data_IF_288682031771
#
_entry.id   IF_288682031771
#
_cell.length_a   1.000
_cell.length_b   1.000
_cell.length_c   1.000
_cell.angle_alpha   90.00
_cell.angle_beta   90.00
_cell.angle_gamma   90.00
#
_symmetry.space_group_name_H-M   'P 1'
#
loop_
_entity.id
_entity.type
_entity.pdbx_description
1 polymer ?
#
# COMPACT_ATOMS: atom_id res chain seq x y z
N UNK A 1 -0.07 26.29 11.23
CA UNK A 1 0.99 25.16 10.92
C UNK A 1 0.57 24.57 9.21
N UNK A 2 1.47 23.91 8.72
CA UNK A 2 0.91 23.05 7.42
C UNK A 2 0.61 21.99 8.21
N UNK A 3 -0.55 21.63 7.25
CA UNK A 3 -1.12 20.13 7.47
C UNK A 3 -0.01 18.98 7.31
N UNK A 4 -0.11 17.78 8.22
CA UNK A 4 0.60 16.87 7.89
C UNK A 4 0.02 15.68 6.63
N UNK A 5 0.91 15.48 5.64
CA UNK A 5 0.78 14.39 4.35
C UNK A 5 0.91 13.37 4.76
N UNK A 6 0.22 11.80 3.93
CA UNK A 6 1.03 10.98 3.94
C UNK A 6 0.85 10.31 2.29
N UNK A 7 1.95 10.58 1.71
CA UNK A 7 2.30 10.32 0.48
C UNK A 7 3.31 9.22 0.28
N UNK A 8 4.27 8.65 0.96
CA UNK A 8 4.98 7.42 0.90
C UNK A 8 5.34 7.08 2.56
N UNK A 9 5.85 6.33 2.63
CA UNK A 9 5.90 6.09 4.32
C UNK A 9 7.08 6.60 5.03
N UNK A 10 8.06 7.21 3.82
CA UNK A 10 9.06 8.28 4.77
C UNK A 10 8.64 9.47 5.43
N UNK A 11 7.00 9.92 5.32
CA UNK A 11 6.29 10.87 5.92
C UNK A 11 6.05 10.58 7.52
N UNK A 12 6.11 9.15 8.06
CA UNK A 12 6.35 8.88 9.09
C UNK A 12 7.77 8.77 9.78
N UNK A 13 7.85 8.54 10.91
CA UNK A 13 9.27 7.68 11.75
C UNK A 13 8.88 6.30 11.76
N UNK A 14 9.76 5.50 12.35
CA UNK A 14 9.45 3.77 11.90
C UNK A 14 8.82 3.86 13.20
N UNK A 15 8.49 4.56 14.47
CA UNK A 15 7.96 4.42 15.54
C UNK A 15 6.73 4.99 15.40
N UNK A 16 6.74 5.92 14.28
CA UNK A 16 5.21 6.36 14.03
C UNK A 16 4.28 5.25 13.23
N UNK A 17 5.19 5.28 12.57
CA UNK A 17 4.75 3.54 11.68
C UNK A 17 4.28 2.25 12.81
N UNK A 18 5.24 1.88 13.49
CA UNK A 18 4.91 0.62 14.33
C UNK A 18 3.64 1.19 15.04
N UNK A 19 3.54 2.38 15.80
CA UNK A 19 2.82 2.61 16.89
C UNK A 19 1.04 3.01 15.55
N UNK A 20 0.85 3.56 14.68
CA UNK A 20 -0.08 3.34 13.58
C UNK A 20 -0.30 2.09 13.65
N UNK A 21 0.56 0.84 12.90
CA UNK A 21 0.01 -0.92 13.24
C UNK A 21 -0.44 -1.18 14.32
N UNK A 22 -0.17 -0.68 15.43
CA UNK A 22 -0.90 -1.34 17.02
C UNK A 22 -1.93 -1.19 17.17
N UNK A 23 -2.28 0.39 16.62
CA UNK A 23 -3.66 0.92 16.38
C UNK A 23 -4.26 0.82 15.61
N UNK A 24 -4.16 -0.01 14.30
CA UNK A 24 -4.76 -0.39 13.41
C UNK A 24 -5.81 -1.69 13.85
N UNK A 25 -4.58 -2.39 14.87
CA UNK A 25 -4.76 -4.30 15.29
C UNK A 25 -5.66 -3.81 16.51
N UNK A 26 -5.76 -2.89 17.32
CA UNK A 26 -6.60 -2.66 18.12
C UNK A 26 -8.37 -2.13 17.55
N UNK A 27 -7.86 -1.01 16.55
CA UNK A 27 -9.15 -0.61 16.01
C UNK A 27 -10.27 -1.66 15.35
N UNK A 28 -9.19 -2.61 14.57
CA UNK A 28 -9.90 -4.00 14.27
C UNK A 28 -10.42 -5.10 15.53
N UNK A 29 -9.87 -5.00 16.59
CA UNK A 29 -10.07 -5.64 17.87
C UNK A 29 -11.35 -5.13 18.58
N UNK A 30 -11.45 -3.80 18.68
CA UNK A 30 -12.86 -2.90 18.69
C UNK A 30 -13.74 -3.41 17.95
N UNK A 31 -13.54 -3.33 16.50
CA UNK A 31 -14.92 -3.68 15.52
C UNK A 31 -15.41 -4.80 16.00
N UNK A 32 -14.52 -5.91 16.18
CA UNK A 32 -15.04 -7.53 16.35
C UNK A 32 -15.83 -7.48 17.89
N UNK A 33 -15.20 -6.97 18.68
CA UNK A 33 -16.27 -6.88 19.64
C UNK A 33 -17.59 -6.13 19.65
N UNK A 34 -17.52 -5.40 18.51
CA UNK A 34 -18.56 -4.65 18.63
C UNK A 34 -18.75 -3.36 19.37
N UNK A 35 -17.72 -3.07 19.42
CA UNK A 35 -17.36 -1.06 20.20
C UNK A 35 -17.54 -0.21 19.30
N UNK A 36 -18.09 1.12 19.81
CA UNK A 36 -18.78 1.79 18.60
C UNK A 36 -17.01 2.70 18.94
N UNK A 37 -16.81 3.37 18.10
CA UNK A 37 -15.61 4.32 18.26
C UNK A 37 -15.37 5.49 17.75
N UNK A 38 -15.79 6.39 17.54
CA UNK A 38 -16.44 7.62 16.64
C UNK A 38 -15.46 8.85 16.37
N UNK A 39 -14.41 8.97 16.97
CA UNK A 39 -13.40 9.85 17.35
C UNK A 39 -13.58 11.07 16.05
N UNK A 40 -13.81 10.63 14.70
CA UNK A 40 -14.23 11.10 13.63
C UNK A 40 -15.64 12.19 13.49
N UNK A 41 -16.40 12.23 14.43
CA UNK A 41 -17.58 12.64 13.92
C UNK A 41 -17.67 13.76 13.50
N UNK A 42 -18.34 14.27 12.47
CA UNK A 42 -18.74 15.58 11.82
C UNK A 42 -17.64 15.84 10.68
N UNK A 43 -16.75 14.59 10.62
CA UNK A 43 -15.60 15.26 9.64
C UNK A 43 -15.68 14.71 8.34
N UNK A 44 -15.49 14.96 6.98
CA UNK A 44 -15.63 14.67 5.83
C UNK A 44 -14.11 14.12 5.25
N UNK A 45 -14.05 12.76 4.56
CA UNK A 45 -12.82 13.06 3.32
C UNK A 45 -13.30 12.85 2.48
N UNK A 46 -12.76 13.94 1.10
CA UNK A 46 -12.61 13.54 -0.01
C UNK A 46 -11.53 12.66 -0.52
N UNK A 47 -12.61 11.71 -1.54
CA UNK A 47 -11.49 10.77 -2.43
C UNK A 47 -11.62 10.84 -3.77
N UNK A 48 -10.11 11.21 -3.97
CA UNK A 48 -10.15 11.28 -5.88
C UNK A 48 -9.93 10.44 -6.26
N UNK A 49 -10.52 9.80 -7.30
CA UNK A 49 -9.85 8.72 -8.07
C UNK A 49 -10.23 8.69 -9.55
N UNK A 50 -8.78 8.78 -10.12
CA UNK A 50 -8.30 8.66 -11.69
C UNK A 50 -8.30 7.47 -12.06
N UNK A 51 -7.74 6.62 -11.09
CA UNK A 51 -7.65 5.04 -11.49
C UNK A 51 -8.90 4.33 -10.67
N UNK A 52 -9.94 3.47 -11.39
CA UNK A 52 -10.68 2.31 -10.72
C UNK A 52 -9.74 1.96 -9.45
N UNK A 53 -10.72 1.46 -8.12
CA UNK A 53 -10.14 0.28 -7.22
C UNK A 53 -11.07 0.34 -5.99
N UNK A 54 -11.85 -1.26 -6.41
CA UNK A 54 -13.19 -1.56 -5.26
C UNK A 54 -12.33 -1.33 -3.76
N UNK A 55 -11.15 -1.62 -3.33
CA UNK A 55 -10.74 -1.96 -2.49
C UNK A 55 -10.21 -0.76 -1.77
N UNK A 56 -9.66 0.04 -2.27
CA UNK A 56 -9.47 1.22 -1.76
C UNK A 56 -10.35 2.05 -1.70
N UNK A 57 -11.34 2.09 -2.36
CA UNK A 57 -12.93 3.16 -2.46
C UNK A 57 -13.39 2.45 -0.91
N UNK A 58 -13.73 0.84 -0.89
CA UNK A 58 -14.67 0.41 0.31
C UNK A 58 -13.83 0.39 1.80
N UNK A 59 -12.14 0.34 1.57
CA UNK A 59 -11.28 0.36 2.96
C UNK A 59 -11.21 1.98 3.66
N UNK A 60 -11.92 3.06 2.97
CA UNK A 60 -11.49 4.40 3.02
C UNK A 60 -12.95 4.83 3.19
N UNK A 61 -13.62 4.21 2.57
CA UNK A 61 -15.34 4.66 2.64
C UNK A 61 -16.22 4.51 3.90
N UNK A 62 -15.59 2.74 3.81
CA UNK A 62 -16.32 2.17 5.19
C UNK A 62 -15.41 2.53 6.76
N UNK A 63 -14.32 3.00 6.44
CA UNK A 63 -13.23 3.10 7.63
C UNK A 63 -13.70 4.35 7.87
N UNK A 64 -14.26 5.46 7.08
CA UNK A 64 -14.35 6.86 7.38
C UNK A 64 -15.40 6.71 7.85
N UNK A 65 -16.73 6.14 7.48
CA UNK A 65 -18.11 5.40 8.33
C UNK A 65 -18.06 5.08 9.82
N UNK A 66 -17.01 4.24 9.84
CA UNK A 66 -16.82 3.54 11.31
C UNK A 66 -16.21 3.81 12.39
N UNK A 67 -15.39 5.53 12.00
CA UNK A 67 -14.86 6.28 12.53
C UNK A 67 -15.88 7.59 13.02
N UNK A 68 -17.43 7.89 12.89
CA UNK A 68 -18.01 8.55 12.52
C UNK A 68 -17.96 9.88 11.69
N UNK A 69 -17.22 9.48 10.66
CA UNK A 69 -17.41 10.37 9.72
C UNK A 69 -17.84 10.53 8.33
N UNK A 70 -17.61 10.77 7.35
CA UNK A 70 -18.29 11.10 5.90
C UNK A 70 -17.50 10.89 5.16
N UNK A 71 -17.71 9.83 3.73
CA UNK A 71 -16.80 10.31 2.73
C UNK A 71 -17.26 10.83 1.76
N UNK A 72 -16.80 11.15 0.61
CA UNK A 72 -17.29 11.79 -0.79
C UNK A 72 -16.60 10.74 -1.54
N UNK A 73 -17.11 10.72 -2.57
CA UNK A 73 -16.16 10.03 -3.88
C UNK A 73 -16.24 10.39 -5.30
N UNK A 74 -15.19 11.02 -5.47
CA UNK A 74 -14.71 12.22 -6.84
C UNK A 74 -14.29 11.52 -8.09
N UNK A 75 -15.01 11.01 -8.93
CA UNK A 75 -14.56 10.23 -10.26
C UNK A 75 -14.01 11.33 -10.69
N UNK A 76 -13.12 11.49 -12.18
CA UNK A 76 -12.67 11.95 -13.19
C UNK A 76 -14.10 12.71 -13.71
N UNK A 77 -14.88 12.06 -13.89
CA UNK A 77 -16.31 12.78 -14.35
C UNK A 77 -16.97 13.44 -13.42
N UNK A 78 -16.51 13.98 -12.63
CA UNK A 78 -17.70 14.57 -11.25
C UNK A 78 -16.82 15.78 -10.86
N UNK A 79 -15.39 15.52 -11.71
CA UNK A 79 -14.22 16.96 -10.60
C UNK A 79 -13.97 17.63 -12.18
N UNK A 80 -13.65 18.95 -11.84
CA UNK A 80 -13.08 19.66 -13.02
C UNK A 80 -11.20 19.13 -13.13
N UNK A 81 -10.74 18.81 -12.38
CA UNK A 81 -9.56 18.36 -12.43
C UNK A 81 -9.44 17.67 -14.05
N UNK A 82 -10.13 16.76 -14.23
CA UNK A 82 -9.65 16.00 -15.81
C UNK A 82 -10.44 17.04 -16.99
N UNK A 83 -10.53 18.25 -16.59
CA UNK A 83 -11.36 19.19 -17.29
C UNK A 83 -10.69 20.65 -17.75
N UNK A 84 -9.12 20.81 -17.07
CA UNK A 84 -8.45 21.79 -16.94
C UNK A 84 -8.24 22.96 -16.16
N UNK A 85 -8.93 22.33 -14.77
CA UNK A 85 -8.56 23.65 -13.07
C UNK A 85 -7.31 22.72 -13.11
N UNK A 86 -6.65 23.54 -12.68
CA UNK A 86 -5.14 23.70 -12.18
C UNK A 86 -5.46 22.76 -11.03
N UNK A 87 -4.71 21.98 -10.63
CA UNK A 87 -4.58 20.99 -9.64
C UNK A 87 -4.21 22.22 -8.03
N UNK A 88 -3.44 23.29 -8.03
CA UNK A 88 -3.22 24.24 -7.05
C UNK A 88 -4.67 24.33 -6.85
N UNK A 89 -5.43 24.74 -7.78
CA UNK A 89 -6.84 25.78 -7.41
C UNK A 89 -7.85 24.81 -7.03
N UNK A 90 -7.94 23.46 -7.64
CA UNK A 90 -9.16 22.31 -6.57
C UNK A 90 -8.10 22.06 -5.27
N UNK A 91 -6.80 21.86 -4.97
CA UNK A 91 -6.39 21.70 -3.45
C UNK A 91 -6.78 22.56 -2.89
N UNK A 92 -6.94 24.33 -3.10
CA UNK A 92 -7.09 25.51 -2.26
C UNK A 92 -8.32 25.10 -2.12
N UNK A 93 -9.57 25.03 -3.30
CA UNK A 93 -10.89 24.93 -2.91
C UNK A 93 -11.31 23.56 -2.05
N UNK A 94 -10.95 22.57 -2.24
CA UNK A 94 -11.15 21.03 -1.62
C UNK A 94 -10.84 20.91 -0.48
N UNK A 95 -9.58 21.97 -0.02
CA UNK A 95 -9.07 21.86 1.46
C UNK A 95 -9.60 22.91 2.12
N UNK A 96 -11.12 23.81 1.94
CA UNK A 96 -11.86 24.72 2.30
C UNK A 96 -12.98 24.14 2.92
N UNK A 97 -13.20 23.26 2.39
CA UNK A 97 -14.85 22.08 2.71
C UNK A 97 -14.46 20.75 3.54
N UNK A 98 -13.40 20.20 3.13
CA UNK A 98 -12.84 18.74 3.46
C UNK A 98 -12.06 18.91 4.57
N UNK A 99 -11.71 17.72 5.76
CA UNK A 99 -11.11 17.59 6.70
C UNK A 99 -9.70 16.57 6.36
N UNK A 100 -9.85 15.79 5.58
CA UNK A 100 -8.99 15.59 4.23
C UNK A 100 -9.41 14.88 3.37
N UNK A 101 -8.43 14.75 2.12
CA UNK A 101 -8.39 14.23 0.37
C UNK A 101 -7.54 12.86 0.64
N UNK A 102 -7.84 11.91 -0.33
CA UNK A 102 -7.09 11.00 -0.09
C UNK A 102 -7.15 10.91 -1.85
N UNK A 103 -6.19 10.39 -2.49
CA UNK A 103 -5.90 10.51 -3.73
C UNK A 103 -5.24 9.33 -4.76
N UNK A 104 -5.91 8.78 -5.77
CA UNK A 104 -5.49 7.52 -6.56
C UNK A 104 -5.60 8.33 -7.45
N UNK A 105 -4.30 8.57 -8.04
CA UNK A 105 -3.88 8.80 -9.44
C UNK A 105 -2.46 7.94 -10.41
N UNK A 106 -2.59 8.83 -11.72
CA UNK A 106 -1.47 8.07 -12.55
C UNK A 106 0.23 8.71 -11.31
N UNK A 107 0.43 9.68 -12.15
CA UNK A 107 1.53 10.78 -11.77
C UNK A 107 1.98 10.97 -10.10
N UNK A 108 2.68 10.71 -9.75
CA UNK A 108 3.03 11.03 -8.39
C UNK A 108 3.01 12.43 -8.03
N UNK A 109 3.33 13.09 -8.96
CA UNK A 109 3.34 14.67 -8.90
C UNK A 109 2.37 15.44 -8.52
N UNK A 110 1.09 14.75 -9.22
CA UNK A 110 -0.22 15.94 -8.88
C UNK A 110 -0.51 15.54 -7.32
N UNK A 111 0.47 14.26 -6.86
CA UNK A 111 0.11 14.01 -5.35
C UNK A 111 0.61 14.98 -4.42
N UNK A 112 2.24 15.25 -4.97
CA UNK A 112 2.67 16.48 -4.40
C UNK A 112 2.00 17.87 -4.35
N UNK A 113 1.92 17.76 -5.90
CA UNK A 113 1.15 19.81 -6.20
C UNK A 113 -0.24 20.08 -5.22
N UNK A 114 -0.55 18.79 -5.28
CA UNK A 114 -2.47 18.54 -4.74
C UNK A 114 -1.63 19.03 -2.97
N UNK A 115 -1.01 18.64 -2.10
CA UNK A 115 -0.47 18.73 -1.15
C UNK A 115 0.12 19.99 -0.99
N UNK A 116 0.99 20.55 -1.94
CA UNK A 116 1.71 21.95 -1.41
C UNK A 116 0.67 22.97 -1.53
N UNK A 117 -0.74 22.77 -1.73
CA UNK A 117 -1.25 23.72 -2.09
C UNK A 117 -3.06 23.36 -0.98
N UNK A 118 -2.97 22.52 0.01
CA UNK A 118 -3.69 21.81 0.40
C UNK A 118 -3.58 22.44 1.93
N UNK A 119 -4.64 22.44 3.13
CA UNK A 119 -4.75 22.92 3.96
C UNK A 119 -5.07 21.94 5.42
N UNK A 120 -5.66 20.73 4.40
CA UNK A 120 -5.33 19.68 5.17
C UNK A 120 -4.93 18.52 4.77
N UNK A 121 -4.54 17.34 5.42
CA UNK A 121 -3.71 16.27 5.31
C UNK A 121 -4.38 15.55 3.94
N UNK A 122 -3.03 14.89 2.62
CA UNK A 122 -3.38 14.73 1.55
C UNK A 122 -2.96 12.93 1.66
N UNK A 123 -3.42 11.91 1.43
CA UNK A 123 -2.98 10.84 1.39
C UNK A 123 -3.05 10.34 0.01
N UNK A 124 -2.38 9.33 -0.01
CA UNK A 124 -1.36 9.01 -1.29
C UNK A 124 -2.45 7.51 -1.32
N UNK A 125 -3.17 7.09 -2.30
CA UNK A 125 -4.24 6.21 -2.06
C UNK A 125 -3.76 5.16 -3.15
N UNK A 126 -2.86 5.62 -4.05
CA UNK A 126 -1.98 4.91 -4.93
C UNK A 126 -1.29 5.99 -5.95
N UNK A 127 -0.17 5.59 -6.54
CA UNK A 127 0.30 6.29 -7.49
C UNK A 127 1.13 5.21 -8.38
N UNK A 128 1.87 6.08 -9.37
CA UNK A 128 2.57 5.21 -10.55
C UNK A 128 3.93 4.85 -9.47
N UNK A 129 4.66 5.90 -8.59
CA UNK A 129 5.56 5.27 -8.10
C UNK A 129 5.78 4.57 -6.89
N UNK A 130 4.16 4.90 -5.65
CA UNK A 130 4.40 4.78 -4.35
C UNK A 130 2.67 4.02 -3.93
N UNK A 131 2.35 3.16 -3.38
CA UNK A 131 1.48 2.37 -2.47
C UNK A 131 1.22 2.77 -1.10
N UNK A 132 1.95 3.51 -0.66
CA UNK A 132 1.76 3.25 0.74
C UNK A 132 0.92 2.93 1.54
N UNK A 133 -0.10 2.96 1.45
CA UNK A 133 -1.12 2.43 2.02
C UNK A 133 -1.76 0.71 2.35
N UNK A 134 -0.82 0.31 1.07
CA UNK A 134 -1.19 -1.18 1.03
C UNK A 134 -0.14 -1.59 2.08
N UNK A 135 1.24 -0.86 1.85
CA UNK A 135 2.17 -1.43 2.84
C UNK A 135 1.65 -1.54 4.72
N UNK A 136 0.72 -0.46 4.80
CA UNK A 136 0.36 -0.57 6.02
C UNK A 136 -0.04 -1.70 6.51
N UNK A 137 -1.04 -2.43 5.28
CA UNK A 137 -1.83 -3.03 5.53
C UNK A 137 -0.96 -4.54 5.76
N UNK A 138 0.18 -4.57 4.83
CA UNK A 138 0.83 -5.90 4.97
C UNK A 138 1.85 -5.71 6.13
N UNK A 139 2.77 -4.61 6.23
CA UNK A 139 3.25 -4.88 7.57
C UNK A 139 2.31 -4.93 9.10
N UNK A 140 1.27 -4.60 8.93
CA UNK A 140 -0.26 -4.66 10.12
C UNK A 140 -0.39 -6.78 9.80
N UNK A 141 -0.49 -7.09 8.92
CA UNK A 141 -0.75 -8.53 8.70
C UNK A 141 0.54 -9.52 8.93
N UNK A 142 1.68 -9.02 8.55
CA UNK A 142 2.62 -9.78 9.07
C UNK A 142 2.95 -9.57 10.25
N UNK A 143 2.85 -8.75 11.37
CA UNK A 143 2.86 -8.41 13.01
C UNK A 143 1.83 -8.81 13.35
N UNK A 144 0.60 -9.08 12.87
CA UNK A 144 -0.70 -10.34 13.27
C UNK A 144 -0.42 -11.49 13.22
N UNK A 145 0.51 -12.02 12.11
CA UNK A 145 0.72 -13.41 12.08
C UNK A 145 2.04 -14.14 12.45
N UNK A 146 2.84 -13.18 12.44
CA UNK A 146 4.22 -13.55 12.50
C UNK A 146 4.97 -13.09 13.57
N UNK A 147 4.54 -11.81 14.03
CA UNK A 147 5.14 -10.93 15.12
C UNK A 147 6.23 -9.51 14.30
N UNK A 148 7.33 -9.65 14.71
CA UNK A 148 8.49 -8.42 14.33
C UNK A 148 8.91 -9.03 12.88
N UNK A 149 8.89 -7.85 12.27
CA UNK A 149 9.91 -8.19 10.70
C UNK A 149 11.06 -7.78 11.14
N UNK A 150 11.56 -6.97 12.20
CA UNK A 150 12.91 -6.74 12.36
C UNK A 150 13.94 -7.30 11.80
N UNK A 151 14.71 -7.56 11.28
CA UNK A 151 16.01 -8.22 10.96
C UNK A 151 15.56 -9.10 9.95
N UNK A 152 14.60 -9.82 9.54
CA UNK A 152 13.94 -10.56 8.67
C UNK A 152 14.63 -10.43 7.07
N UNK A 153 14.17 -11.29 6.10
CA UNK A 153 14.31 -11.54 5.14
C UNK A 153 12.52 -11.41 4.64
N UNK A 154 13.08 -10.69 3.50
CA UNK A 154 11.79 -10.32 2.25
C UNK A 154 12.16 -10.59 1.32
N UNK A 155 11.37 -11.54 0.37
CA UNK A 155 10.93 -11.78 -1.07
C UNK A 155 10.08 -10.96 -1.86
N UNK A 156 10.03 -10.07 -2.87
CA UNK A 156 9.53 -9.61 -3.89
C UNK A 156 10.21 -10.25 -5.10
N UNK A 157 9.09 -10.92 -5.74
CA UNK A 157 9.21 -11.54 -6.71
C UNK A 157 7.79 -10.97 -8.01
N UNK A 158 8.83 -10.74 -8.94
CA UNK A 158 7.90 -9.75 -10.17
C UNK A 158 8.68 -8.85 -10.92
N UNK A 159 7.54 -7.63 -11.13
CA UNK A 159 8.28 -6.87 -11.67
C UNK A 159 8.32 -5.09 -10.60
N UNK A 160 9.31 -4.46 -11.20
CA UNK A 160 9.83 -3.52 -10.13
C UNK A 160 8.94 -2.31 -10.15
N UNK A 161 7.98 -2.47 -9.80
CA UNK A 161 6.95 -1.69 -10.03
C UNK A 161 6.53 -0.45 -8.50
N UNK A 162 5.25 0.01 -8.80
CA UNK A 162 5.10 1.06 -6.95
C UNK A 162 5.10 -0.03 -6.06
N UNK A 163 4.38 -1.08 -6.12
CA UNK A 163 4.35 -1.63 -4.89
C UNK A 163 5.97 -2.33 -4.92
N UNK A 164 6.43 -2.77 -5.43
CA UNK A 164 8.09 -3.33 -5.47
C UNK A 164 8.84 -1.97 -4.53
N UNK A 165 8.64 -0.28 -4.92
CA UNK A 165 9.41 0.66 -5.08
C UNK A 165 8.89 1.00 -2.87
N UNK A 166 7.45 0.34 -2.82
CA UNK A 166 6.80 0.80 -1.40
C UNK A 166 7.47 -0.23 -0.84
N UNK A 167 7.46 -1.67 -1.13
CA UNK A 167 8.50 -2.28 0.05
C UNK A 167 10.00 -2.41 0.37
N UNK A 168 10.64 -1.77 -0.85
CA UNK A 168 12.32 -0.41 -0.89
C UNK A 168 11.74 0.64 0.48
N UNK A 169 10.33 1.01 0.11
CA UNK A 169 10.97 2.43 1.91
C UNK A 169 10.37 1.56 3.00
N UNK A 170 9.47 0.46 3.11
CA UNK A 170 9.10 -0.71 4.46
C UNK A 170 10.51 -1.12 4.62
N UNK A 171 11.21 -1.54 3.41
CA UNK A 171 12.63 -2.14 4.20
C UNK A 171 13.86 -1.07 5.23
N UNK A 172 13.13 0.02 4.57
CA UNK A 172 14.41 1.18 5.63
C UNK A 172 13.43 1.63 6.86
N UNK A 173 11.89 1.73 6.66
CA UNK A 173 11.14 1.89 7.96
C UNK A 173 11.12 0.69 9.07
N UNK A 174 10.57 -0.34 8.31
CA UNK A 174 10.68 -1.83 9.31
C UNK A 174 11.81 -2.31 9.79
N UNK A 175 12.65 -2.10 9.19
CA UNK A 175 14.54 -2.80 9.37
C UNK A 175 14.80 -3.91 8.76
N UNK A 176 14.33 -4.22 7.54
CA UNK A 176 14.44 -5.77 6.82
C UNK A 176 15.05 -5.60 5.66
N UNK A 177 15.50 -6.97 5.71
CA UNK A 177 16.29 -7.18 4.35
C UNK A 177 15.52 -7.46 2.86
N UNK A 178 15.10 -6.72 1.46
CA UNK A 178 14.68 -6.76 0.55
C UNK A 178 15.51 -7.80 -0.20
N UNK A 179 14.89 -8.76 -0.79
CA UNK A 179 15.42 -9.47 -2.04
C UNK A 179 14.42 -9.16 -3.08
N UNK A 180 14.83 -8.53 -4.30
CA UNK A 180 13.85 -8.42 -5.17
C UNK A 180 14.46 -8.80 -6.65
N UNK A 181 13.50 -10.01 -6.82
CA UNK A 181 13.71 -10.96 -8.17
C UNK A 181 12.97 -10.63 -9.54
N UNK A 182 13.84 -10.04 -10.11
CA UNK A 182 12.76 -9.26 -11.47
C UNK A 182 13.82 -9.53 -12.98
N UNK A 183 12.73 -9.70 -13.81
CA UNK A 183 13.48 -9.78 -14.79
C UNK A 183 14.80 -8.27 -15.61
N UNK A 184 15.63 -8.86 -16.29
CA UNK A 184 16.47 -7.42 -16.62
C UNK A 184 15.41 -6.66 -17.62
N UNK A 185 15.95 -5.15 -17.01
CA UNK A 185 14.80 -3.92 -17.38
C UNK A 185 13.90 -3.99 -17.11
N UNK A 186 13.36 -4.20 -15.81
CA UNK A 186 12.04 -4.29 -14.76
C UNK A 186 12.51 -4.00 -13.49
N UNK A 187 13.55 -3.45 -13.17
CA UNK A 187 14.12 -3.23 -11.82
C UNK A 187 13.32 -1.79 -11.56
N UNK A 188 13.20 -1.90 -9.93
CA UNK A 188 12.56 -0.86 -9.17
C UNK A 188 13.12 0.11 -9.70
N UNK A 189 12.83 1.32 -9.21
CA UNK A 189 13.27 2.47 -9.49
C UNK A 189 14.27 3.03 -8.96
N UNK A 190 15.89 3.41 -9.96
CA UNK A 190 17.05 2.94 -8.65
C UNK A 190 17.06 4.40 -8.14
N UNK A 191 16.38 5.35 -8.06
CA UNK A 191 16.81 6.23 -6.99
C UNK A 191 16.03 5.69 -5.18
N UNK A 192 14.72 4.52 -5.31
CA UNK A 192 14.55 4.13 -4.25
C UNK A 192 15.22 2.95 -4.18
N UNK A 193 16.33 2.21 -5.09
CA UNK A 193 17.57 1.11 -4.53
C UNK A 193 18.63 2.05 -3.87
N UNK A 194 18.83 3.64 -4.72
CA UNK A 194 20.06 4.01 -3.80
C UNK A 194 19.43 4.54 -2.30
N UNK A 195 18.49 5.23 -2.33
CA UNK A 195 18.40 5.18 -0.69
C UNK A 195 18.30 4.27 0.47
N UNK A 196 17.77 2.99 -0.17
CA UNK A 196 17.45 1.89 0.89
C UNK A 196 19.04 1.20 0.98
N UNK A 197 20.02 1.73 0.23
CA UNK A 197 21.25 1.13 0.39
C UNK A 197 21.57 -0.42 0.30
N UNK A 198 22.30 -0.98 1.17
CA UNK A 198 22.73 -2.20 1.58
C UNK A 198 20.97 -3.19 2.29
N UNK A 199 19.87 -2.22 2.12
CA UNK A 199 19.04 -2.98 2.59
C UNK A 199 18.05 -3.91 1.25
N UNK A 200 18.66 -3.07 0.29
CA UNK A 200 17.86 -3.84 -0.78
C UNK A 200 19.18 -5.01 -1.60
N UNK A 201 18.66 -5.75 -2.45
CA UNK A 201 19.40 -7.10 -3.48
C UNK A 201 18.63 -7.30 -4.53
N UNK A 202 19.25 -6.66 -5.50
CA UNK A 202 18.30 -6.91 -6.84
C UNK A 202 19.15 -8.66 -6.92
N UNK A 203 18.58 -9.72 -7.22
CA UNK A 203 18.33 -10.68 -8.24
C UNK A 203 17.70 -11.49 -9.36
N UNK A 204 18.32 -12.12 -9.97
CA UNK A 204 17.96 -12.79 -11.15
C UNK A 204 16.57 -13.49 -10.82
N UNK A 205 16.93 -14.84 -9.81
CA UNK A 205 16.79 -16.17 -9.67
C UNK A 205 15.48 -16.17 -8.68
N UNK A 206 14.29 -16.27 -8.78
CA UNK A 206 13.37 -15.98 -7.85
C UNK A 206 13.90 -17.06 -6.63
N UNK A 207 14.20 -17.86 -6.77
CA UNK A 207 15.01 -19.34 -5.65
C UNK A 207 15.87 -18.80 -4.90
N UNK A 208 17.15 -17.75 -5.14
CA UNK A 208 17.46 -17.00 -4.65
C UNK A 208 17.10 -15.92 -3.61
N UNK A 209 16.39 -15.31 -4.30
CA UNK A 209 15.36 -14.14 -3.55
C UNK A 209 14.29 -14.94 -2.06
N UNK A 210 13.86 -16.07 -2.63
CA UNK A 210 13.06 -16.72 -1.95
C UNK A 210 13.59 -17.66 -0.15
N UNK A 211 15.07 -18.05 -1.10
CA UNK A 211 15.64 -18.69 -0.01
C UNK A 211 15.88 -18.38 1.27
N UNK A 212 14.97 -18.97 2.28
CA UNK A 212 14.81 -18.24 4.03
C UNK A 212 14.07 -16.84 4.55
N UNK A 213 13.45 -16.59 3.12
CA UNK A 213 12.28 -15.56 3.63
C UNK A 213 11.54 -15.48 4.09
N UNK A 214 11.05 -14.83 5.03
CA UNK A 214 9.86 -14.71 6.13
C UNK A 214 8.64 -14.11 5.52
N UNK A 215 8.79 -13.26 4.66
CA UNK A 215 7.89 -12.88 3.94
C UNK A 215 7.84 -12.97 1.99
N UNK A 216 7.12 -13.51 1.50
CA UNK A 216 6.85 -13.44 -0.26
C UNK A 216 5.71 -12.60 -0.31
N UNK A 217 6.32 -11.67 -1.42
CA UNK A 217 4.80 -10.84 -2.01
C UNK A 217 5.08 -10.77 -3.61
N UNK A 218 4.26 -10.27 -4.01
CA UNK A 218 4.11 -10.09 -5.82
C UNK A 218 3.18 -9.41 -5.68
N UNK A 219 3.10 -9.34 -7.21
CA UNK A 219 2.24 -8.27 -7.87
C UNK A 219 1.75 -8.58 -9.45
N UNK A 220 0.89 -8.37 -9.75
CA UNK A 220 0.37 -8.70 -11.30
C UNK A 220 1.35 -8.24 -12.45
N UNK A 221 1.67 -9.04 -13.18
CA UNK A 221 2.62 -8.64 -14.48
C UNK A 221 2.47 -7.74 -15.08
N UNK A 222 1.27 -7.61 -15.37
CA UNK A 222 0.53 -6.24 -16.37
C UNK A 222 0.12 -5.62 -15.72
N UNK A 223 0.02 -4.28 -15.12
CA UNK A 223 -1.00 -3.65 -14.66
C UNK A 223 -1.32 -2.81 -15.44
N UNK A 224 -2.81 -1.70 -14.84
CA UNK A 224 -3.59 -1.32 -15.80
C UNK A 224 -2.62 -0.04 -16.32
N UNK A 225 -3.12 0.17 -17.98
CA UNK A 225 -2.34 0.52 -19.15
C UNK A 225 -1.27 0.36 -19.52
N UNK A 226 -1.43 -1.19 -19.24
CA UNK A 226 0.23 -2.03 -20.12
C UNK A 226 -0.11 -3.08 -20.72
N UNK A 227 -1.62 -2.96 -21.33
CA UNK A 227 -2.72 -3.92 -22.01
C UNK A 227 -1.97 -4.66 -23.40
N UNK A 228 -1.18 -3.17 -24.02
CA UNK A 228 -0.59 -3.40 -25.11
C UNK A 228 0.69 -4.71 -24.98
N UNK A 229 1.33 -4.73 -24.34
CA UNK A 229 2.96 -5.35 -24.15
C UNK A 229 2.27 -6.45 -23.34
N UNK A 230 0.92 -7.25 -22.76
CA UNK A 230 1.13 -8.28 -22.17
C UNK A 230 1.34 -9.56 -22.42
N UNK A 231 1.45 -9.46 -23.88
CA UNK A 231 1.78 -10.90 -24.04
C UNK A 231 3.39 -11.10 -24.33
N UNK A 232 3.97 -10.17 -24.60
CA UNK A 232 5.54 -10.02 -24.21
C UNK A 232 5.96 -9.82 -22.61
N UNK A 233 5.10 -9.56 -21.66
CA UNK A 233 5.58 -9.39 -20.16
C UNK A 233 5.18 -10.82 -20.17
N UNK A 234 3.80 -11.36 -20.38
CA UNK A 234 3.74 -12.69 -20.23
C UNK A 234 4.61 -14.16 -19.85
N UNK A 235 5.05 -13.85 -21.04
CA UNK A 235 6.45 -15.17 -21.35
C UNK A 235 7.61 -14.43 -20.84
N UNK A 236 8.11 -13.24 -20.81
CA UNK A 236 9.04 -13.05 -20.15
C UNK A 236 9.08 -13.17 -18.03
N UNK A 237 8.32 -13.03 -17.39
CA UNK A 237 7.64 -13.58 -16.36
C UNK A 237 7.47 -14.53 -16.14
N UNK A 238 7.04 -15.29 -16.55
CA UNK A 238 6.60 -16.61 -16.70
C UNK A 238 7.81 -17.35 -14.97
N UNK A 239 8.86 -17.61 -15.62
CA UNK A 239 9.84 -18.01 -14.59
C UNK A 239 9.57 -17.24 -13.17
N UNK A 240 9.26 -15.92 -12.87
CA UNK A 240 8.84 -15.76 -12.43
C UNK A 240 7.83 -15.98 -11.25
N UNK A 241 6.45 -16.81 -11.77
CA UNK A 241 5.52 -17.10 -10.68
C UNK A 241 5.90 -17.96 -9.82
N UNK A 242 4.97 -17.05 -8.72
CA UNK A 242 5.00 -17.47 -7.14
C UNK A 242 4.07 -18.80 -7.42
N UNK A 243 4.68 -20.26 -6.50
CA UNK A 243 3.80 -21.82 -6.66
C UNK A 243 4.35 -21.71 -4.79
N UNK A 244 4.13 -23.04 -4.86
CA UNK A 244 4.27 -23.62 -3.90
C UNK A 244 5.14 -23.96 -3.17
N UNK A 245 6.10 -24.87 -4.18
CA UNK A 245 7.14 -25.56 -4.60
C UNK A 245 7.81 -24.32 -4.48
N UNK A 246 7.62 -23.13 -4.50
CA UNK A 246 8.58 -22.15 -4.54
C UNK A 246 8.71 -21.93 -2.80
N UNK A 247 7.55 -21.05 -2.38
CA UNK A 247 7.56 -21.21 -1.20
C UNK A 247 8.35 -21.98 -0.34
N UNK A 248 8.49 -23.86 -0.71
CA UNK A 248 9.00 -24.40 -0.06
C UNK A 248 10.46 -24.25 0.23
N UNK A 249 11.01 -23.52 -0.14
CA UNK A 249 12.15 -23.11 -0.13
C UNK A 249 13.10 -21.67 0.86
N UNK A 250 11.67 -21.35 1.21
CA UNK A 250 11.45 -20.11 2.04
C UNK A 250 11.21 -20.49 3.94
N UNK A 251 11.59 -19.63 4.21
CA UNK A 251 11.58 -20.07 5.97
C UNK A 251 10.10 -20.90 6.17
N UNK A 252 10.27 -21.52 7.20
CA UNK A 252 9.28 -22.45 7.74
C UNK A 252 7.89 -22.04 8.15
N UNK A 253 8.14 -20.75 8.73
CA UNK A 253 7.26 -20.10 8.58
C UNK A 253 6.87 -18.55 8.00
N UNK A 254 7.07 -18.55 6.83
CA UNK A 254 6.82 -17.95 5.77
C UNK A 254 5.34 -17.39 5.37
N UNK A 255 5.19 -16.01 5.66
CA UNK A 255 4.01 -15.64 4.90
C UNK A 255 3.92 -15.37 3.48
N UNK A 256 3.04 -15.97 2.43
CA UNK A 256 2.57 -15.51 1.33
C UNK A 256 1.21 -13.93 1.61
N UNK A 257 1.78 -12.94 0.59
CA UNK A 257 0.90 -12.07 0.53
C UNK A 257 0.79 -11.35 -0.78
N UNK A 258 -0.53 -10.82 -1.24
CA UNK A 258 -0.55 -10.62 -2.32
C UNK A 258 -1.92 -9.19 -2.57
N UNK A 259 -0.91 -8.15 -2.71
CA UNK A 259 -1.75 -6.53 -2.70
C UNK A 259 -2.88 -6.84 -3.53
N UNK A 260 -3.87 -7.86 -4.31
CA UNK A 260 -5.28 -8.23 -4.90
C UNK A 260 -5.45 -6.65 -6.01
N UNK A 261 -6.29 -7.13 -7.19
CA UNK A 261 -6.78 -8.34 -8.08
C UNK A 261 -5.50 -9.82 -7.96
N UNK A 262 -5.47 -10.60 -7.88
CA UNK A 262 -4.85 -11.61 -8.27
C UNK A 262 -4.56 -12.35 -9.70
N UNK A 263 -3.88 -12.90 -10.54
CA UNK A 263 -4.11 -13.71 -11.84
C UNK A 263 -3.85 -15.15 -11.52
N UNK A 264 -4.46 -15.66 -11.02
CA UNK A 264 -4.00 -17.13 -10.97
C UNK A 264 -3.51 -17.77 -12.58
N UNK A 265 -2.46 -19.11 -12.32
CA UNK A 265 -2.03 -19.22 -13.45
C UNK A 265 -1.01 -18.09 -13.70
N UNK A 266 -1.06 -17.07 -13.64
CA UNK A 266 0.22 -15.84 -13.80
C UNK A 266 1.15 -15.74 -13.27
N UNK A 267 0.73 -14.36 -11.84
CA UNK A 267 2.28 -13.71 -11.31
C UNK A 267 2.11 -15.31 -10.12
N UNK A 268 0.87 -15.54 -9.81
CA UNK A 268 0.77 -16.73 -9.06
C UNK A 268 -0.06 -18.15 -9.68
N UNK A 269 0.66 -19.21 -9.30
CA UNK A 269 -0.68 -20.55 -9.06
C UNK A 269 -1.75 -20.43 -8.80
N UNK A 270 -2.51 -21.64 -8.90
CA UNK A 270 -3.94 -21.94 -9.15
C UNK A 270 -3.88 -21.53 -7.49
N UNK A 271 -3.56 -22.49 -6.95
CA UNK A 271 -4.44 -22.81 -6.04
C UNK A 271 -3.13 -22.18 -4.78
N UNK A 272 -2.51 -20.77 -4.64
CA UNK A 272 -1.45 -20.24 -3.84
C UNK A 272 -1.95 -19.28 -2.98
N UNK A 273 -3.36 -18.51 -3.08
CA UNK A 273 -3.75 -17.82 -2.30
C UNK A 273 -5.06 -18.80 -1.05
N UNK A 274 -5.10 -19.88 -1.30
CA UNK A 274 -5.46 -21.21 -0.50
C UNK A 274 -4.60 -21.61 -0.17
N UNK A 275 -3.64 -21.62 -0.30
CA UNK A 275 -2.13 -22.48 1.17
C UNK A 275 -2.19 -21.30 2.12
N UNK A 276 -1.79 -22.66 3.22
CA UNK A 276 -2.27 -22.04 4.81
C UNK A 276 -1.13 -20.95 4.83
N UNK A 277 -0.09 -20.59 4.37
CA UNK A 277 0.78 -19.50 4.20
C UNK A 277 0.31 -18.36 3.73
N UNK A 278 -1.19 -18.08 3.04
CA UNK A 278 -1.03 -16.87 2.36
C UNK A 278 -2.44 -16.19 2.89
N UNK A 279 -2.11 -15.25 3.29
CA UNK A 279 -2.57 -14.31 4.58
C UNK A 279 -2.93 -13.00 3.47
N UNK A 280 -3.28 -13.49 2.27
CA UNK A 280 -4.03 -12.28 1.18
C UNK A 280 -5.17 -11.76 1.92
N UNK A 281 -6.09 -12.77 2.42
CA UNK A 281 -7.60 -12.03 2.42
C UNK A 281 -7.41 -11.60 4.08
N UNK A 282 -6.41 -11.84 5.07
CA UNK A 282 -5.99 -10.93 6.40
C UNK A 282 -5.84 -10.09 5.80
N UNK A 283 -4.41 -9.61 5.14
CA UNK A 283 -4.30 -8.01 4.02
C UNK A 283 -5.31 -7.08 3.82
N UNK A 284 -5.92 -7.80 3.27
CA UNK A 284 -7.03 -7.22 2.28
C UNK A 284 -8.30 -6.74 3.20
N UNK A 285 -8.72 -7.55 4.12
CA UNK A 285 -9.21 -6.46 5.45
C UNK A 285 -8.35 -5.90 5.92
N UNK A 286 -7.09 -5.80 5.97
CA UNK A 286 -6.33 -5.13 7.34
C UNK A 286 -6.29 -3.80 6.30
N UNK A 287 -6.67 -3.77 4.75
CA UNK A 287 -6.30 -2.25 4.29
C UNK A 287 -7.26 -1.52 5.17
N UNK A 288 -8.70 -2.41 5.92
CA UNK A 288 -10.20 -1.15 6.52
C UNK A 288 -8.98 -0.31 7.53
N UNK A 289 -8.55 -1.18 8.49
CA UNK A 289 -7.90 -1.12 9.63
C UNK A 289 -6.58 -0.21 9.72
N UNK A 290 -5.92 -0.48 8.89
CA UNK A 290 -4.27 0.43 8.54
C UNK A 290 -5.27 1.67 7.99
N UNK A 291 -5.77 2.12 7.55
CA UNK A 291 -6.66 3.70 6.70
C UNK A 291 -6.84 4.09 7.89
N UNK A 292 -8.22 3.23 8.83
CA UNK A 292 -8.82 3.55 9.60
C UNK A 292 -7.70 4.56 11.09
N UNK A 293 -6.85 3.83 11.13
CA UNK A 293 -5.84 4.13 11.84
C UNK A 293 -5.03 5.33 11.31
N UNK A 294 -4.41 5.45 10.20
CA UNK A 294 -4.22 6.52 9.33
C UNK A 294 -4.78 8.12 9.42
N UNK A 295 -6.38 7.71 9.41
CA UNK A 295 -7.27 8.50 9.16
C UNK A 295 -7.40 9.57 10.60
N UNK A 296 -7.25 8.72 11.84
CA UNK A 296 -7.41 9.02 13.16
C UNK A 296 -6.06 9.56 13.30
N UNK A 297 -5.11 9.52 13.15
CA UNK A 297 -3.40 9.98 12.69
C UNK A 297 -3.44 11.31 12.34
N UNK A 298 -4.28 11.65 10.84
CA UNK A 298 -3.90 12.61 10.28
C UNK A 298 -5.00 13.69 10.94
N UNK A 299 -6.12 13.51 10.85
CA UNK A 299 -7.42 14.08 10.76
C UNK A 299 -7.97 14.62 12.49
N UNK A 300 -7.45 13.69 13.63
CA UNK A 300 -7.83 13.83 14.61
C UNK A 300 -6.74 14.70 15.64
N UNK A 301 -7.38 15.92 15.97
CA UNK A 301 -6.49 17.15 17.05
C UNK A 301 -5.66 16.44 17.62
N UNK A 302 -4.86 16.52 17.75
CA UNK A 302 -4.06 16.00 18.95
C UNK A 302 -3.38 14.72 19.66
N UNK A 303 -3.99 13.54 18.32
CA UNK A 303 -3.80 12.52 18.42
C UNK A 303 -2.50 12.46 18.20
N UNK A 304 -1.58 11.05 18.48
CA UNK A 304 -0.24 10.76 18.35
C UNK A 304 -0.41 8.70 18.45
N UNK A 305 0.08 8.38 18.08
CA UNK A 305 0.26 7.26 18.41
C UNK A 305 1.46 6.39 19.12
N UNK A 306 1.18 5.87 19.98
CA UNK A 306 2.05 5.81 20.94
C UNK A 306 3.07 3.95 20.22
#
# INVERSE_FOLDING_TARGET
MSARHFLSLMDCTPEELLGLLRRAIELKSLRQRGILFEPLKNRVLGMIFEKASTRTRLSFEAGMIQLGGQAIFLSPRDTQLGRGEPISDAAIVMSRMLDAVMIRTFAHSTLTEFAAHSRVPVINGLSDDLHPCQLLADMQTYLELRGSIQGKTVAWIGDGNNMCNSYIEAAQQFDFHLRVACPQGYEPNATFVAQAGDRVTIVRDPREAVAGAHLVSTDVWTSMGQEEETAKRLALFKPYQVTRALLDQAASDVLFLHCLPAHRGEEISEDLLDDPRSGAWDQAENRLHAQKALLELLVEPGYRPA
#
